data_IF_080979287815
#
_entry.id   IF_080979287815
#
_cell.length_a   1.000
_cell.length_b   1.000
_cell.length_c   1.000
_cell.angle_alpha   90.00
_cell.angle_beta   90.00
_cell.angle_gamma   90.00
#
_symmetry.space_group_name_H-M   'P 1'
#
loop_
_entity.id
_entity.type
_entity.pdbx_description
1 polymer ?
#
# COMPACT_ATOMS: atom_id res chain seq x y z
N UNK A 1 13.22 2.14 -37.73
CA UNK A 1 12.43 2.18 -36.39
C UNK A 1 12.80 3.90 -36.35
N UNK A 2 11.74 4.24 -36.15
CA UNK A 2 12.02 6.05 -35.81
C UNK A 2 12.63 6.48 -34.48
N UNK A 3 13.08 7.40 -34.04
CA UNK A 3 13.39 7.90 -32.64
C UNK A 3 11.88 8.31 -31.90
N UNK A 4 11.01 8.25 -33.01
CA UNK A 4 9.40 8.75 -32.28
C UNK A 4 8.78 7.90 -32.19
N UNK A 5 9.12 6.55 -33.06
CA UNK A 5 8.22 5.31 -32.51
C UNK A 5 8.96 4.25 -31.01
N UNK A 6 10.21 4.59 -30.91
CA UNK A 6 11.19 3.92 -29.92
C UNK A 6 10.20 5.08 -28.75
N UNK A 7 10.29 6.05 -28.64
CA UNK A 7 9.72 6.86 -27.21
C UNK A 7 8.17 6.74 -26.50
N UNK A 8 7.44 6.59 -27.56
CA UNK A 8 6.37 6.08 -27.78
C UNK A 8 5.99 4.86 -27.17
N UNK A 9 7.01 3.74 -27.63
CA UNK A 9 6.81 2.45 -26.69
C UNK A 9 7.26 2.42 -25.59
N UNK A 10 8.46 2.98 -25.31
CA UNK A 10 9.11 3.39 -23.87
C UNK A 10 7.99 3.36 -22.86
N UNK A 11 7.21 4.53 -23.26
CA UNK A 11 6.36 5.48 -22.16
C UNK A 11 5.06 4.23 -22.13
N UNK A 12 4.29 3.47 -23.11
CA UNK A 12 3.87 2.79 -22.87
C UNK A 12 4.06 1.57 -21.94
N UNK A 13 5.20 0.76 -22.62
CA UNK A 13 5.90 -0.11 -21.82
C UNK A 13 6.03 0.53 -20.02
N UNK A 14 7.03 1.52 -19.93
CA UNK A 14 7.02 2.04 -18.72
C UNK A 14 5.49 2.37 -17.78
N UNK A 15 4.63 2.89 -18.21
CA UNK A 15 3.09 2.52 -17.57
C UNK A 15 2.59 1.15 -17.59
N UNK A 16 2.41 0.47 -18.21
CA UNK A 16 2.02 -0.97 -18.04
C UNK A 16 2.90 -1.35 -17.04
N UNK A 17 3.97 -1.12 -16.66
CA UNK A 17 4.92 -1.79 -16.02
C UNK A 17 4.57 -0.81 -14.05
N UNK A 18 4.37 0.35 -14.68
CA UNK A 18 4.06 1.00 -13.26
C UNK A 18 2.78 0.89 -12.76
N UNK A 19 1.52 0.85 -13.98
CA UNK A 19 -0.07 0.17 -13.42
C UNK A 19 0.05 -1.05 -12.54
N UNK A 20 1.26 -2.15 -13.27
CA UNK A 20 1.06 -3.46 -12.42
C UNK A 20 1.90 -3.81 -11.72
N UNK A 21 2.95 -2.77 -11.08
CA UNK A 21 4.11 -2.72 -9.45
C UNK A 21 3.27 -2.38 -8.66
N UNK A 22 2.32 -0.98 -9.12
CA UNK A 22 1.59 -0.61 -8.07
C UNK A 22 0.33 -1.12 -7.67
N UNK A 23 -0.19 -2.73 -8.02
CA UNK A 23 -1.19 -3.36 -7.59
C UNK A 23 -1.01 -3.62 -5.86
N UNK A 24 -1.77 -2.93 -5.33
CA UNK A 24 -2.08 -3.66 -4.39
C UNK A 24 -3.24 -4.17 -3.47
N UNK A 25 -3.29 -5.66 -3.03
CA UNK A 25 -4.22 -6.18 -2.46
C UNK A 25 -4.28 -6.13 -1.46
N UNK A 26 -5.19 -5.54 -0.76
CA UNK A 26 -5.12 -5.06 1.09
C UNK A 26 -5.48 -6.57 1.41
N UNK A 27 -5.03 -7.44 2.87
CA UNK A 27 -4.71 -8.23 3.51
C UNK A 27 -5.11 -7.71 5.26
N UNK A 28 -5.82 -8.55 5.69
CA UNK A 28 -5.78 -8.38 7.41
C UNK A 28 -4.93 -8.88 7.86
N UNK A 29 -4.45 -8.35 8.98
CA UNK A 29 -3.64 -8.98 9.85
C UNK A 29 -4.29 -10.36 10.67
N UNK A 30 -3.03 -11.63 10.65
CA UNK A 30 -3.83 -12.59 11.41
C UNK A 30 -3.87 -12.58 12.60
N UNK A 31 -4.95 -12.49 13.25
CA UNK A 31 -5.19 -12.12 14.70
C UNK A 31 -4.30 -13.45 15.57
N UNK A 32 -3.98 -13.69 16.32
CA UNK A 32 -3.14 -14.81 16.90
C UNK A 32 -3.96 -15.11 18.54
N UNK A 33 -4.61 -15.61 17.78
CA UNK A 33 -5.59 -16.06 18.66
C UNK A 33 -5.35 -17.19 19.96
N UNK A 34 -4.55 -16.79 20.29
CA UNK A 34 -3.54 -17.57 20.93
C UNK A 34 -3.66 -17.45 22.59
N UNK A 35 -4.37 -16.34 22.83
CA UNK A 35 -5.01 -15.91 24.49
C UNK A 35 -6.46 -15.99 24.11
N UNK A 36 -7.10 -16.84 24.70
CA UNK A 36 -8.73 -16.94 25.03
C UNK A 36 -8.30 -16.07 26.08
N UNK A 37 -9.26 -14.73 26.27
CA UNK A 37 -9.97 -14.42 26.99
C UNK A 37 -11.14 -15.06 27.10
N UNK A 38 -11.32 -15.73 27.92
CA UNK A 38 -12.53 -16.52 28.59
C UNK A 38 -14.36 -15.37 27.99
N UNK A 39 -14.19 -14.04 27.90
CA UNK A 39 -14.90 -13.37 28.20
C UNK A 39 -15.40 -12.41 27.55
N UNK A 40 -15.16 -12.55 25.93
CA UNK A 40 -15.98 -11.75 24.97
C UNK A 40 -16.96 -12.67 23.71
N UNK A 41 -17.51 -12.02 24.37
CA UNK A 41 -19.12 -13.05 23.73
C UNK A 41 -19.43 -12.08 22.69
N UNK A 42 -19.86 -13.27 21.62
CA UNK A 42 -19.67 -12.70 20.39
C UNK A 42 -20.81 -11.89 19.21
N UNK A 43 -20.45 -10.68 19.08
CA UNK A 43 -21.34 -10.16 18.40
C UNK A 43 -21.05 -10.55 17.16
N UNK A 44 -21.95 -11.77 16.85
CA UNK A 44 -22.49 -12.03 15.43
C UNK A 44 -22.98 -10.84 14.70
N UNK A 45 -22.27 -10.35 13.86
CA UNK A 45 -22.29 -9.25 12.71
C UNK A 45 -22.26 -10.05 11.31
N UNK A 46 -23.55 -9.83 10.44
CA UNK A 46 -24.02 -10.22 9.36
C UNK A 46 -23.06 -10.26 8.24
N UNK A 47 -23.03 -11.53 7.27
CA UNK A 47 -22.39 -11.38 6.10
C UNK A 47 -20.29 -11.36 6.43
N UNK A 48 -20.14 -12.38 6.91
CA UNK A 48 -18.68 -13.23 7.14
C UNK A 48 -17.62 -13.04 6.25
N UNK A 49 -17.04 -11.82 5.22
CA UNK A 49 -16.02 -11.40 4.27
C UNK A 49 -15.32 -12.71 4.52
N UNK A 50 -15.08 -13.64 3.84
CA UNK A 50 -13.64 -14.47 4.15
C UNK A 50 -12.27 -13.22 3.65
N UNK A 51 -11.90 -13.59 5.18
CA UNK A 51 -10.68 -11.94 5.76
C UNK A 51 -9.53 -13.07 4.77
N UNK A 52 -8.69 -11.73 3.41
CA UNK A 52 -7.88 -12.25 3.34
C UNK A 52 -6.99 -12.59 4.07
N UNK A 53 -5.96 -13.30 4.06
CA UNK A 53 -5.25 -13.14 5.12
C UNK A 53 -3.76 -13.58 4.36
N UNK A 54 -2.58 -12.54 4.82
CA UNK A 54 -1.29 -12.95 4.18
C UNK A 54 -0.65 -13.85 4.22
N UNK A 55 0.28 -14.35 3.26
CA UNK A 55 0.99 -15.30 3.74
C UNK A 55 1.84 -15.46 4.73
N UNK A 56 2.44 -14.70 4.88
CA UNK A 56 3.02 -13.60 7.03
C UNK A 56 2.59 -13.56 7.22
N UNK A 57 1.19 -13.42 7.52
CA UNK A 57 0.15 -13.42 8.72
C UNK A 57 0.32 -11.93 8.82
N UNK A 58 1.45 -10.79 8.62
CA UNK A 58 1.09 -9.47 8.60
C UNK A 58 -0.12 -9.14 7.32
N UNK A 59 -0.76 -8.22 7.85
CA UNK A 59 -1.62 -7.43 6.83
C UNK A 59 -1.47 -5.60 7.48
N UNK A 60 -1.72 -4.98 6.02
CA UNK A 60 -1.58 -3.92 5.75
C UNK A 60 -2.91 -3.29 6.49
N UNK A 61 -3.55 -3.76 7.22
CA UNK A 61 -4.94 -2.96 7.77
C UNK A 61 -4.74 -2.75 9.13
N UNK A 62 -4.47 -1.40 9.41
CA UNK A 62 -4.69 -0.52 11.03
C UNK A 62 -5.46 -1.21 11.69
N UNK A 63 -5.53 -0.36 12.90
CA UNK A 63 -6.74 -1.15 13.60
C UNK A 63 -7.67 -0.34 13.45
N UNK A 64 -7.84 0.80 12.82
CA UNK A 64 -8.93 1.69 12.34
C UNK A 64 -9.66 1.49 11.20
N UNK A 65 -9.18 0.12 10.56
CA UNK A 65 -9.28 -0.60 9.00
C UNK A 65 -8.63 0.09 7.87
N UNK A 66 -7.79 0.75 7.92
CA UNK A 66 -6.78 2.30 7.40
C UNK A 66 -5.48 1.61 6.68
N UNK A 67 -5.35 1.17 5.41
CA UNK A 67 -4.46 0.36 4.64
C UNK A 67 -3.52 1.16 4.77
N UNK A 68 -2.43 0.81 5.51
CA UNK A 68 -0.93 1.18 5.52
C UNK A 68 -0.14 1.27 4.32
N UNK A 69 -0.21 0.27 3.24
CA UNK A 69 -0.02 0.21 2.24
C UNK A 69 -0.46 1.37 1.04
N UNK A 70 -0.22 2.39 1.07
CA UNK A 70 -0.61 3.65 0.36
C UNK A 70 0.21 3.58 -0.64
N UNK A 71 -0.82 3.24 -1.93
CA UNK A 71 -0.06 3.97 -3.06
C UNK A 71 -1.33 4.39 -3.54
N UNK A 72 -0.84 5.68 -4.53
CA UNK A 72 0.22 6.19 -4.85
C UNK A 72 0.78 7.22 -3.49
N UNK A 73 1.88 7.20 -3.23
CA UNK A 73 3.26 8.26 -2.74
C UNK A 73 2.86 9.55 -2.53
N UNK A 74 2.29 10.13 -2.30
CA UNK A 74 2.54 11.86 -1.71
C UNK A 74 4.00 12.28 -2.88
N UNK A 75 3.86 13.06 -3.52
CA UNK A 75 5.21 13.61 -4.29
C UNK A 75 5.28 14.72 -3.74
N UNK A 76 6.82 14.60 -3.32
CA UNK A 76 6.79 16.69 -2.57
C UNK A 76 8.18 17.14 -3.85
N UNK A 77 7.72 18.25 -4.05
CA UNK A 77 8.61 19.20 -4.74
C UNK A 77 10.41 19.22 -4.53
N UNK A 78 9.94 19.61 -2.77
CA UNK A 78 11.41 19.32 -1.77
C UNK A 78 11.48 18.77 -1.01
N UNK A 79 12.81 18.66 -0.71
CA UNK A 79 13.08 17.79 0.77
C UNK A 79 12.91 18.32 1.88
N UNK A 80 11.91 18.27 2.73
CA UNK A 80 12.05 19.00 3.85
C UNK A 80 11.05 18.20 4.97
N UNK A 81 11.85 18.53 6.52
CA UNK A 81 11.38 17.94 7.69
C UNK A 81 10.21 18.50 7.92
N UNK A 82 9.07 17.89 8.77
CA UNK A 82 8.02 18.89 9.37
C UNK A 82 8.31 18.69 10.71
N UNK A 83 8.20 20.18 11.11
CA UNK A 83 8.94 20.91 12.61
C UNK A 83 8.05 19.54 13.33
N UNK A 84 6.54 19.63 13.28
CA UNK A 84 5.43 18.73 14.11
C UNK A 84 5.53 17.55 14.36
N UNK A 85 6.14 16.86 13.52
CA UNK A 85 5.76 15.36 13.48
C UNK A 85 7.28 14.58 13.31
N UNK A 86 8.14 15.40 12.94
CA UNK A 86 9.79 14.91 12.41
C UNK A 86 9.69 14.34 11.33
N UNK A 87 8.25 13.89 10.34
CA UNK A 87 8.63 13.63 9.40
C UNK A 87 9.57 13.80 8.25
N UNK A 88 9.91 13.33 7.12
CA UNK A 88 10.99 13.85 6.69
C UNK A 88 10.25 13.31 4.96
N UNK A 89 9.79 14.52 4.42
CA UNK A 89 9.46 14.55 3.36
C UNK A 89 10.46 14.46 2.44
N UNK A 90 10.49 13.41 1.33
CA UNK A 90 12.19 12.87 0.32
C UNK A 90 11.28 13.76 -0.91
N UNK A 91 11.93 15.23 -1.75
CA UNK A 91 12.14 15.04 -3.30
C UNK A 91 12.47 13.64 -3.60
N UNK A 92 11.58 12.81 -4.49
CA UNK A 92 12.01 12.11 -5.72
C UNK A 92 12.48 12.76 -7.01
N UNK A 93 13.33 12.34 -7.45
CA UNK A 93 14.43 13.08 -8.52
C UNK A 93 13.92 11.95 -9.37
N UNK A 94 13.93 10.65 -9.33
CA UNK A 94 13.81 9.46 -10.46
C UNK A 94 11.89 9.88 -10.89
N UNK A 95 12.30 9.94 -12.36
CA UNK A 95 10.83 9.83 -13.45
C UNK A 95 10.06 8.94 -12.61
N UNK A 96 10.51 7.39 -12.50
CA UNK A 96 10.07 6.25 -12.44
C UNK A 96 9.46 6.09 -10.90
N UNK A 97 10.12 6.80 -9.81
CA UNK A 97 8.97 6.71 -8.50
C UNK A 97 8.53 7.70 -8.32
N UNK A 98 7.69 8.33 -9.04
CA UNK A 98 6.43 9.37 -9.14
C UNK A 98 5.63 8.85 -9.42
#
# INVERSE_FOLDING_TARGET
ISLLSWWERFKLTVDDILIRSNVHSCYERKDNKDNTDPGSEGKKGKGKRVKKIHATGKGCINKDGVCTARFPREVFMHTSVDRKTGHLNIKKQESSIN
#
